data_IF_435224253636
#
_entry.id   IF_435224253636
#
_cell.length_a   1.000
_cell.length_b   1.000
_cell.length_c   1.000
_cell.angle_alpha   90.00
_cell.angle_beta   90.00
_cell.angle_gamma   90.00
#
_symmetry.space_group_name_H-M   'P 1'
#
loop_
_entity.id
_entity.type
_entity.pdbx_description
1 polymer ?
#
# COMPACT_ATOMS: atom_id res chain seq x y z
N UNK A 1 40.94 89.65 -36.85
CA UNK A 1 40.51 88.50 -38.10
C UNK A 1 39.18 88.29 -37.81
N UNK A 2 38.48 88.96 -38.39
CA UNK A 2 36.49 88.32 -38.93
C UNK A 2 36.80 86.51 -39.42
N UNK A 3 35.69 85.97 -39.85
CA UNK A 3 34.57 85.76 -38.90
C UNK A 3 33.85 84.60 -38.57
N UNK A 4 32.39 84.40 -37.75
CA UNK A 4 31.66 83.12 -38.61
C UNK A 4 30.99 83.40 -40.01
N UNK A 5 30.22 82.02 -40.99
CA UNK A 5 29.34 82.11 -40.77
C UNK A 5 28.54 80.39 -40.62
N UNK A 6 27.53 80.02 -40.64
CA UNK A 6 26.50 80.20 -41.50
C UNK A 6 25.68 78.87 -42.35
N UNK A 7 24.92 78.20 -41.63
CA UNK A 7 23.57 77.97 -41.83
C UNK A 7 23.44 76.92 -43.32
N UNK A 8 21.75 76.42 -43.41
CA UNK A 8 20.76 76.39 -44.27
C UNK A 8 20.15 74.92 -43.68
N UNK A 9 18.69 75.34 -42.86
CA UNK A 9 17.47 75.51 -43.70
C UNK A 9 16.76 74.27 -43.77
N UNK A 10 15.75 74.14 -42.99
CA UNK A 10 14.39 74.79 -43.39
C UNK A 10 13.18 73.28 -44.41
N UNK A 11 12.16 73.12 -43.73
CA UNK A 11 11.19 72.46 -44.66
C UNK A 11 10.28 71.66 -43.71
N UNK A 12 9.16 72.19 -43.28
CA UNK A 12 8.14 71.68 -42.56
C UNK A 12 7.33 71.45 -43.62
N UNK A 13 6.04 70.26 -43.85
CA UNK A 13 4.70 70.00 -44.15
C UNK A 13 4.22 68.63 -43.72
N UNK A 14 2.80 69.41 -43.01
CA UNK A 14 2.10 68.72 -42.39
C UNK A 14 1.65 67.65 -43.41
N UNK A 15 1.05 66.41 -43.03
CA UNK A 15 -0.15 65.93 -43.04
C UNK A 15 -0.62 65.17 -41.98
N UNK A 16 -1.99 64.97 -41.23
CA UNK A 16 -2.49 63.81 -41.01
C UNK A 16 -3.80 63.74 -41.42
N UNK A 17 -4.58 62.69 -41.31
CA UNK A 17 -4.63 61.41 -40.42
C UNK A 17 -5.87 60.31 -41.53
N UNK A 18 -5.31 58.69 -40.95
CA UNK A 18 -6.29 57.71 -41.11
C UNK A 18 -6.70 57.25 -39.93
N UNK A 19 -8.23 57.26 -39.56
CA UNK A 19 -8.72 56.39 -38.40
C UNK A 19 -9.06 55.13 -38.95
N UNK A 20 -9.66 53.87 -38.27
CA UNK A 20 -10.24 52.72 -38.01
C UNK A 20 -9.45 51.29 -37.98
N UNK A 21 -10.07 50.68 -36.40
CA UNK A 21 -11.38 50.68 -36.22
C UNK A 21 -11.22 49.90 -34.82
N UNK A 22 -12.25 50.05 -34.15
CA UNK A 22 -12.60 49.62 -32.53
C UNK A 22 -13.32 48.37 -32.40
N UNK A 23 -13.30 47.23 -32.39
CA UNK A 23 -14.11 46.29 -32.45
C UNK A 23 -14.25 45.65 -31.11
N UNK A 24 -15.88 46.06 -30.53
CA UNK A 24 -16.78 46.13 -29.73
C UNK A 24 -16.93 44.36 -29.79
N UNK A 25 -15.99 43.70 -28.65
CA UNK A 25 -16.79 42.71 -28.01
C UNK A 25 -17.40 42.59 -27.37
N UNK A 26 -18.84 42.17 -26.66
CA UNK A 26 -19.70 42.15 -25.68
C UNK A 26 -19.31 41.67 -24.73
N UNK A 27 -18.98 41.92 -23.44
CA UNK A 27 -18.99 41.27 -21.99
C UNK A 27 -20.45 40.68 -22.10
N UNK A 28 -20.36 39.53 -21.63
CA UNK A 28 -21.69 38.18 -21.64
C UNK A 28 -21.11 37.87 -20.27
N UNK A 29 -22.44 38.37 -19.32
CA UNK A 29 -22.57 37.93 -18.21
C UNK A 29 -22.72 36.63 -18.38
N UNK A 30 -21.28 36.04 -17.40
CA UNK A 30 -21.62 34.22 -16.74
C UNK A 30 -20.63 34.33 -15.69
N UNK A 31 -20.99 35.53 -14.40
CA UNK A 31 -20.55 35.26 -13.47
C UNK A 31 -21.70 35.35 -12.45
N UNK A 32 -21.73 34.34 -12.31
CA UNK A 32 -22.76 33.74 -10.81
C UNK A 32 -23.31 32.21 -10.29
N UNK A 33 -22.20 31.46 -10.87
CA UNK A 33 -22.21 29.70 -9.79
C UNK A 33 -21.30 29.64 -9.40
N UNK A 34 -19.77 30.01 -9.64
CA UNK A 34 -18.89 29.49 -9.35
C UNK A 34 -18.69 30.27 -7.57
N UNK A 35 -18.61 31.03 -7.43
CA UNK A 35 -18.87 31.89 -6.33
C UNK A 35 -19.36 31.73 -5.28
N UNK A 36 -20.54 30.90 -5.36
CA UNK A 36 -21.00 30.78 -4.10
C UNK A 36 -20.91 29.21 -3.37
N UNK A 37 -19.63 28.29 -4.42
CA UNK A 37 -19.33 27.27 -4.35
C UNK A 37 -18.08 27.77 -2.74
N UNK A 38 -17.21 28.31 -3.43
CA UNK A 38 -16.10 28.72 -2.71
C UNK A 38 -16.33 29.86 -1.67
N UNK A 39 -17.48 30.73 -1.78
CA UNK A 39 -18.39 31.26 -0.15
C UNK A 39 -18.51 30.29 0.66
N UNK A 40 -19.56 29.24 0.20
CA UNK A 40 -19.75 28.42 1.50
C UNK A 40 -18.86 27.66 1.95
N UNK A 41 -17.73 27.07 1.35
CA UNK A 41 -16.68 26.30 2.14
C UNK A 41 -15.60 26.86 2.77
N UNK A 42 -15.96 28.38 2.13
CA UNK A 42 -14.75 28.98 3.28
C UNK A 42 -15.55 29.02 4.48
N UNK A 43 -17.11 29.41 4.54
CA UNK A 43 -18.05 29.53 5.69
C UNK A 43 -17.86 28.16 6.43
N UNK A 44 -18.05 27.04 5.74
CA UNK A 44 -17.96 25.75 6.76
C UNK A 44 -16.68 25.52 7.28
N UNK A 45 -15.40 25.91 7.08
CA UNK A 45 -13.75 25.66 7.28
C UNK A 45 -13.90 26.29 8.31
N UNK A 46 -14.10 27.70 8.28
CA UNK A 46 -14.56 28.96 9.74
C UNK A 46 -14.67 28.34 10.54
N UNK A 47 -16.29 27.72 10.33
CA UNK A 47 -17.06 27.55 11.65
C UNK A 47 -16.37 25.91 12.05
N UNK A 48 -15.73 24.95 11.37
CA UNK A 48 -15.27 23.85 11.72
C UNK A 48 -13.62 24.49 12.75
N UNK A 49 -13.06 25.49 12.14
CA UNK A 49 -11.90 26.00 13.02
C UNK A 49 -12.34 26.72 14.26
N UNK A 50 -13.26 27.59 14.42
CA UNK A 50 -14.06 27.80 15.57
C UNK A 50 -14.69 26.65 16.68
N UNK A 51 -15.15 26.21 16.21
CA UNK A 51 -15.39 24.98 16.77
C UNK A 51 -14.58 24.10 17.55
N UNK A 52 -13.40 23.57 16.58
CA UNK A 52 -11.80 23.27 17.06
C UNK A 52 -11.28 23.73 18.07
N UNK A 53 -11.51 25.51 17.95
CA UNK A 53 -10.39 26.24 18.86
C UNK A 53 -11.58 26.40 20.39
N UNK A 54 -12.77 26.14 20.14
CA UNK A 54 -13.75 26.29 21.27
C UNK A 54 -13.14 25.03 22.17
N UNK A 55 -13.27 23.51 21.34
CA UNK A 55 -12.99 22.60 21.97
C UNK A 55 -11.78 21.88 22.55
N UNK A 56 -10.81 22.68 21.76
CA UNK A 56 -8.81 22.13 22.10
C UNK A 56 -8.27 23.41 22.38
N UNK A 57 -8.66 24.73 21.99
CA UNK A 57 -7.87 25.71 21.88
C UNK A 57 -7.02 26.36 20.95
N UNK A 58 -6.10 27.36 21.08
CA UNK A 58 -5.31 27.87 20.01
C UNK A 58 -4.69 26.60 19.06
N UNK A 59 -4.43 26.66 17.88
CA UNK A 59 -3.76 25.49 17.26
C UNK A 59 -2.48 25.77 17.26
N UNK A 60 -1.43 24.38 17.01
CA UNK A 60 -0.26 24.82 18.08
C UNK A 60 0.37 25.43 16.68
N UNK A 61 0.19 25.80 15.85
CA UNK A 61 0.49 27.02 15.57
C UNK A 61 0.57 28.21 15.35
N UNK A 62 -0.68 28.50 15.79
CA UNK A 62 -0.49 30.04 17.20
C UNK A 62 -0.31 29.95 18.16
N UNK A 63 -0.01 29.01 19.12
CA UNK A 63 1.05 28.57 20.22
C UNK A 63 2.17 29.00 20.31
N UNK A 64 2.82 28.61 19.04
CA UNK A 64 4.12 28.36 19.07
C UNK A 64 4.69 29.73 17.92
N UNK A 65 3.61 30.09 17.44
CA UNK A 65 4.25 31.60 16.36
C UNK A 65 4.96 31.04 15.37
N UNK A 66 4.30 29.67 14.49
CA UNK A 66 5.10 29.62 12.81
C UNK A 66 3.41 29.44 11.94
N UNK A 67 3.84 30.10 11.23
CA UNK A 67 3.23 30.08 10.22
C UNK A 67 3.75 28.82 8.96
N UNK A 68 2.43 28.41 7.84
CA UNK A 68 2.69 27.06 7.01
C UNK A 68 2.68 28.56 5.57
N UNK A 69 3.79 28.32 4.95
CA UNK A 69 3.72 29.32 4.43
C UNK A 69 3.19 28.77 2.72
N UNK A 70 1.96 28.83 1.85
CA UNK A 70 1.12 28.35 0.76
C UNK A 70 1.80 28.14 -0.45
N UNK A 71 2.01 26.72 -0.70
CA UNK A 71 2.36 26.07 -1.83
C UNK A 71 2.47 27.09 -2.93
N UNK A 72 3.29 27.69 -3.66
CA UNK A 72 3.64 27.91 -4.85
C UNK A 72 2.94 26.77 -5.76
N UNK A 73 2.50 27.22 -6.97
CA UNK A 73 2.98 26.40 -7.77
C UNK A 73 4.28 24.86 -7.62
N UNK A 74 3.47 24.05 -7.80
CA UNK A 74 4.02 22.55 -7.74
C UNK A 74 5.11 21.84 -8.32
N UNK A 75 6.39 21.35 -8.90
CA UNK A 75 6.97 20.57 -9.30
C UNK A 75 7.88 19.86 -8.10
N UNK A 76 7.90 18.60 -7.36
CA UNK A 76 8.66 17.74 -7.07
C UNK A 76 9.39 17.08 -7.93
N UNK A 77 11.18 17.12 -7.21
CA UNK A 77 12.06 16.71 -7.96
C UNK A 77 11.57 14.95 -7.30
N UNK A 78 11.67 14.20 -8.65
CA UNK A 78 11.62 12.44 -8.16
C UNK A 78 12.43 12.35 -6.63
N UNK A 79 13.48 12.69 -6.61
CA UNK A 79 14.47 12.81 -5.02
C UNK A 79 14.36 13.83 -4.66
N UNK A 80 13.47 14.57 -3.92
CA UNK A 80 13.41 15.16 -3.34
C UNK A 80 14.10 16.80 -3.69
N UNK A 81 14.34 17.80 -2.84
CA UNK A 81 15.22 19.19 -2.79
C UNK A 81 16.21 18.62 -1.85
N UNK A 82 17.42 19.15 -2.34
CA UNK A 82 18.54 19.56 -1.80
C UNK A 82 18.07 20.63 -0.50
N UNK A 83 18.79 20.11 0.79
CA UNK A 83 19.16 20.88 1.96
C UNK A 83 19.91 21.36 2.10
N UNK A 84 20.00 22.76 2.09
CA UNK A 84 21.34 23.47 3.14
C UNK A 84 21.08 24.01 5.03
N UNK A 85 22.42 23.52 4.89
CA UNK A 85 22.44 23.99 6.69
C UNK A 85 21.79 25.30 7.19
N UNK A 86 21.55 25.67 8.03
CA UNK A 86 21.44 26.85 8.66
C UNK A 86 22.15 26.87 10.23
N UNK A 87 21.90 27.65 11.29
CA UNK A 87 22.15 27.39 12.16
C UNK A 87 21.32 26.36 13.31
N UNK A 88 21.89 26.13 13.67
CA UNK A 88 21.24 24.89 15.39
C UNK A 88 22.01 25.22 16.61
N UNK A 89 20.80 25.50 17.75
CA UNK A 89 21.04 25.75 19.06
C UNK A 89 21.31 24.33 19.99
N UNK A 90 21.62 23.51 19.20
CA UNK A 90 22.06 22.16 20.15
C UNK A 90 23.68 22.06 19.97
N UNK A 91 24.08 21.38 21.11
CA UNK A 91 25.71 21.30 21.00
C UNK A 91 25.93 20.89 20.01
N UNK A 92 25.42 20.14 19.62
CA UNK A 92 25.78 19.19 18.26
C UNK A 92 25.69 19.59 16.58
N UNK A 93 26.60 20.42 16.22
CA UNK A 93 26.45 20.93 14.73
C UNK A 93 25.34 19.83 13.91
N UNK A 94 24.62 20.91 13.59
CA UNK A 94 24.23 20.06 12.14
C UNK A 94 24.86 19.09 11.11
N UNK A 95 25.00 17.82 11.15
CA UNK A 95 25.36 17.63 10.10
C UNK A 95 25.65 18.08 9.13
N UNK A 96 27.01 17.42 7.95
CA UNK A 96 27.04 17.85 6.97
C UNK A 96 25.97 17.57 5.94
N UNK A 97 26.16 16.12 6.06
CA UNK A 97 25.00 15.79 5.03
C UNK A 97 23.40 15.82 5.34
N UNK A 98 22.25 16.63 4.93
CA UNK A 98 21.39 16.30 5.14
C UNK A 98 20.11 15.40 4.08
N UNK A 99 18.94 14.74 4.64
CA UNK A 99 18.36 14.40 4.05
C UNK A 99 17.66 15.18 2.77
N UNK A 100 17.24 14.28 1.80
CA UNK A 100 16.54 14.91 0.77
C UNK A 100 15.02 15.20 1.77
N UNK A 101 14.46 16.58 0.92
CA UNK A 101 13.46 17.27 1.46
C UNK A 101 12.27 16.92 0.29
N UNK A 102 11.27 16.02 1.32
CA UNK A 102 10.16 15.73 0.18
C UNK A 102 8.67 16.91 0.03
N UNK A 103 8.71 17.41 1.33
CA UNK A 103 7.62 18.22 1.94
C UNK A 103 7.55 19.91 0.97
N UNK A 104 6.56 20.02 0.88
CA UNK A 104 6.15 21.41 -0.19
C UNK A 104 6.10 22.72 0.73
N UNK A 105 5.78 22.21 1.70
CA UNK A 105 5.66 23.39 3.19
C UNK A 105 7.03 23.74 3.36
N UNK A 106 6.85 25.44 3.65
CA UNK A 106 7.89 26.47 4.39
C UNK A 106 7.52 26.67 5.36
N UNK A 107 8.17 26.98 6.84
CA UNK A 107 7.94 27.68 7.40
C UNK A 107 8.32 29.39 7.24
N UNK A 108 7.58 29.82 7.82
CA UNK A 108 7.72 31.58 8.48
C UNK A 108 7.45 31.72 9.78
N UNK A 109 8.49 31.98 10.37
CA UNK A 109 8.97 32.07 11.78
C UNK A 109 8.21 33.42 12.69
N UNK A 110 7.76 33.34 13.38
CA UNK A 110 6.39 34.45 13.77
C UNK A 110 7.54 35.29 14.88
N UNK A 111 8.56 35.01 15.00
CA UNK A 111 9.37 35.32 16.35
C UNK A 111 10.79 35.16 16.42
N UNK A 112 12.35 35.83 16.77
CA UNK A 112 12.90 35.69 16.64
C UNK A 112 13.66 34.29 17.90
N UNK A 113 12.75 33.90 18.59
CA UNK A 113 13.26 32.53 19.32
C UNK A 113 13.10 31.86 18.53
N UNK A 114 12.87 31.60 16.99
CA UNK A 114 12.79 30.14 15.87
C UNK A 114 14.56 30.18 15.87
N UNK A 115 15.13 29.87 15.07
CA UNK A 115 16.29 29.60 14.75
C UNK A 115 16.14 27.93 13.50
N UNK A 116 16.71 28.86 12.38
CA UNK A 116 16.51 27.98 10.91
C UNK A 116 17.43 26.95 11.04
N UNK A 117 17.49 25.47 10.87
CA UNK A 117 17.99 25.00 11.26
C UNK A 117 18.26 24.04 9.65
N UNK A 118 17.15 24.58 8.90
CA UNK A 118 17.55 23.41 7.41
C UNK A 118 16.56 24.43 6.84
N UNK A 119 16.94 24.63 5.26
CA UNK A 119 16.53 25.56 4.90
C UNK A 119 16.48 24.57 2.96
N UNK A 120 15.56 24.68 2.35
CA UNK A 120 15.48 24.26 1.20
C UNK A 120 15.25 25.80 0.14
N UNK A 121 15.97 26.01 -1.13
CA UNK A 121 15.95 26.96 -1.68
C UNK A 121 15.79 28.41 -1.20
N UNK A 122 16.33 28.38 0.23
CA UNK A 122 16.87 29.64 1.00
C UNK A 122 15.21 29.78 1.91
N UNK A 123 14.15 28.97 1.69
CA UNK A 123 13.48 29.16 2.77
C UNK A 123 13.46 28.10 3.71
N UNK A 124 13.16 28.16 4.91
CA UNK A 124 13.30 27.14 6.36
C UNK A 124 11.93 26.22 5.99
N UNK A 125 12.94 24.99 6.43
CA UNK A 125 11.65 23.54 7.04
C UNK A 125 11.91 22.96 7.76
N UNK A 126 13.20 23.25 8.58
CA UNK A 126 13.24 22.61 9.95
C UNK A 126 14.14 23.83 10.76
N UNK A 127 12.86 24.18 11.95
CA UNK A 127 13.36 24.92 12.66
C UNK A 127 13.02 25.06 14.03
N UNK A 128 14.05 25.35 14.93
CA UNK A 128 14.31 25.05 16.78
C UNK A 128 14.17 26.18 17.25
N UNK A 129 13.63 25.70 18.55
CA UNK A 129 13.93 26.95 19.47
C UNK A 129 13.92 26.31 20.88
N UNK A 130 13.84 27.53 21.88
CA UNK A 130 14.71 26.71 23.52
C UNK A 130 13.19 26.31 24.03
N UNK A 131 13.36 25.32 24.52
CA UNK A 131 11.98 24.74 25.36
C UNK A 131 12.58 23.88 26.41
N UNK A 132 12.43 24.74 27.66
CA UNK A 132 12.56 23.88 29.07
C UNK A 132 14.25 23.58 29.04
N UNK A 133 14.37 22.91 29.43
CA UNK A 133 16.30 22.27 29.48
C UNK A 133 17.10 21.98 27.83
N UNK A 134 15.72 21.27 26.98
CA UNK A 134 16.19 21.48 25.70
C UNK A 134 16.09 22.06 24.30
N UNK A 135 16.16 21.28 23.26
CA UNK A 135 15.13 22.57 22.03
C UNK A 135 13.74 21.78 21.62
N UNK A 136 13.11 22.18 21.41
CA UNK A 136 12.02 22.11 20.41
C UNK A 136 12.54 22.10 18.82
N UNK A 137 12.38 20.69 18.61
CA UNK A 137 12.40 20.89 16.90
C UNK A 137 11.67 20.50 16.09
N UNK A 138 11.21 20.94 15.07
CA UNK A 138 9.70 21.27 13.96
C UNK A 138 10.24 21.11 12.48
N UNK A 139 9.85 20.09 11.76
CA UNK A 139 10.66 19.96 10.86
C UNK A 139 9.05 19.65 9.90
N UNK A 140 8.73 20.63 8.60
CA UNK A 140 7.92 20.52 7.53
C UNK A 140 7.83 18.82 6.74
N UNK A 141 8.32 18.19 6.55
CA UNK A 141 8.56 17.09 6.32
C UNK A 141 8.58 15.63 7.72
N UNK A 142 8.22 14.16 7.50
CA UNK A 142 8.53 13.38 7.92
C UNK A 142 9.15 11.81 7.30
N UNK A 143 9.11 12.43 5.72
CA UNK A 143 9.84 11.50 4.87
C UNK A 143 11.09 10.76 5.44
N UNK A 144 11.91 11.05 6.10
CA UNK A 144 13.47 11.04 6.52
C UNK A 144 13.74 10.10 7.63
N UNK A 145 12.21 9.63 8.00
CA UNK A 145 12.06 8.76 9.75
C UNK A 145 10.94 7.94 8.79
N UNK A 146 10.80 7.86 7.82
CA UNK A 146 9.74 6.44 7.71
C UNK A 146 10.43 5.06 7.00
N UNK A 147 9.76 4.04 7.11
CA UNK A 147 10.47 3.06 6.42
C UNK A 147 11.16 3.21 5.21
N UNK A 148 10.47 3.54 4.40
CA UNK A 148 11.17 3.32 3.14
C UNK A 148 12.22 4.10 2.83
N UNK A 149 12.88 5.47 3.66
CA UNK A 149 13.18 6.19 3.55
C UNK A 149 14.86 5.60 4.47
N UNK A 150 14.23 4.45 5.60
CA UNK A 150 15.18 4.08 6.49
C UNK A 150 15.94 3.08 5.66
N UNK A 151 15.29 2.57 4.28
CA UNK A 151 15.75 1.52 3.75
C UNK A 151 16.82 1.99 2.41
N UNK A 152 16.22 3.16 1.85
CA UNK A 152 16.49 3.74 0.22
C UNK A 152 17.49 4.92 0.41
N UNK A 153 17.47 5.75 1.88
CA UNK A 153 17.81 7.33 1.98
C UNK A 153 18.34 7.09 3.04
N UNK A 154 19.04 6.56 3.86
CA UNK A 154 18.89 7.29 5.29
C UNK A 154 19.98 7.45 5.73
N UNK A 155 19.45 8.85 6.89
CA UNK A 155 20.49 9.53 7.37
C UNK A 155 20.68 9.60 8.55
N UNK A 156 21.23 8.73 9.54
CA UNK A 156 21.12 8.31 10.53
C UNK A 156 21.84 9.56 11.59
N UNK A 157 22.95 10.35 10.73
CA UNK A 157 23.65 11.76 11.11
C UNK A 157 22.59 12.50 11.65
N UNK A 158 21.13 12.58 10.76
CA UNK A 158 20.38 13.59 11.07
C UNK A 158 19.40 13.19 12.23
N UNK A 159 19.32 11.81 11.97
CA UNK A 159 17.88 11.22 13.01
C UNK A 159 18.73 11.60 14.63
N UNK A 160 20.36 11.38 14.72
CA UNK A 160 21.10 11.61 15.65
C UNK A 160 20.92 13.27 16.15
N UNK A 161 20.93 14.09 15.46
CA UNK A 161 20.87 15.52 16.29
C UNK A 161 19.37 15.80 16.41
N UNK A 162 18.08 15.28 15.79
CA UNK A 162 16.94 15.22 16.35
C UNK A 162 17.04 14.99 17.93
N UNK A 163 17.98 13.68 17.91
CA UNK A 163 17.78 13.18 19.58
C UNK A 163 18.42 14.32 20.22
N UNK A 164 19.29 15.25 20.05
CA UNK A 164 19.81 15.91 20.66
C UNK A 164 21.04 15.42 21.91
N UNK A 165 21.77 14.33 21.19
CA UNK A 165 22.38 13.69 21.86
C UNK A 165 22.26 12.98 22.98
N UNK A 166 20.51 12.33 23.11
CA UNK A 166 20.07 11.67 24.43
C UNK A 166 20.09 10.14 24.09
N UNK A 167 20.36 9.40 25.52
CA UNK A 167 20.30 8.12 25.11
C UNK A 167 19.06 7.46 25.98
N UNK A 168 18.06 8.06 25.73
CA UNK A 168 16.46 7.92 25.91
C UNK A 168 15.49 8.73 25.22
N UNK A 169 15.83 7.78 23.73
CA UNK A 169 14.42 8.38 23.39
C UNK A 169 12.87 7.77 23.48
N UNK A 170 11.95 8.90 23.04
CA UNK A 170 10.55 8.16 23.48
C UNK A 170 9.86 8.86 22.06
N UNK A 171 9.13 7.52 21.33
CA UNK A 171 8.67 8.40 20.18
C UNK A 171 7.03 7.91 20.60
N UNK A 172 6.12 9.43 20.43
CA UNK A 172 5.22 9.53 20.26
C UNK A 172 4.66 10.00 18.93
N UNK A 173 4.07 8.53 18.01
CA UNK A 173 3.36 9.06 17.14
C UNK A 173 1.92 9.03 16.66
N UNK A 174 1.00 10.31 16.64
CA UNK A 174 -0.17 10.42 16.13
C UNK A 174 0.40 10.02 14.63
N UNK A 175 -0.23 8.90 14.23
CA UNK A 175 -0.56 8.53 12.85
C UNK A 175 -1.89 9.07 12.83
N UNK A 176 -2.53 9.78 11.75
CA UNK A 176 -3.62 10.50 11.29
C UNK A 176 -4.79 11.54 12.80
N UNK A 177 -3.97 12.15 13.06
CA UNK A 177 -4.82 13.27 13.90
C UNK A 177 -6.41 12.76 14.75
N UNK A 178 -6.88 11.27 13.91
CA UNK A 178 -7.62 10.97 15.11
C UNK A 178 -7.12 10.11 16.35
N UNK A 179 -7.47 10.55 17.76
CA UNK A 179 -7.45 9.74 18.32
C UNK A 179 -8.70 9.08 17.97
N UNK A 180 -8.64 8.00 17.95
CA UNK A 180 -10.26 6.81 17.17
C UNK A 180 -10.83 6.84 18.38
N UNK A 181 -11.17 7.94 18.29
CA UNK A 181 -12.78 8.03 18.94
C UNK A 181 -14.47 7.58 18.02
N UNK A 182 -13.87 6.09 17.67
CA UNK A 182 -14.88 5.48 16.86
C UNK A 182 -14.88 4.36 15.86
N UNK A 183 -14.04 3.60 16.58
CA UNK A 183 -13.74 2.33 15.46
C UNK A 183 -14.80 1.92 14.77
N UNK A 184 -15.33 0.90 13.70
CA UNK A 184 -16.03 0.55 12.91
C UNK A 184 -17.01 0.24 13.63
N UNK A 185 -17.08 0.13 14.49
CA UNK A 185 -18.76 0.10 16.10
C UNK A 185 -19.58 1.39 15.91
N UNK A 186 -18.88 2.41 15.51
CA UNK A 186 -19.51 3.72 15.20
C UNK A 186 -20.13 4.18 14.13
N UNK A 187 -19.48 3.64 12.89
CA UNK A 187 -20.48 3.58 11.93
C UNK A 187 -21.16 2.26 11.46
N UNK A 188 -21.19 1.19 11.77
CA UNK A 188 -22.12 0.57 12.19
C UNK A 188 -23.61 0.89 13.05
N UNK A 189 -23.38 1.51 14.39
CA UNK A 189 -24.40 2.49 14.91
C UNK A 189 -25.06 3.36 14.23
N UNK A 190 -24.06 4.41 13.24
CA UNK A 190 -24.65 5.18 12.11
C UNK A 190 -25.45 4.61 11.36
N UNK A 191 -25.06 3.89 11.00
CA UNK A 191 -25.93 2.82 9.55
C UNK A 191 -26.95 2.16 9.80
N UNK A 192 -27.04 1.81 11.32
CA UNK A 192 -28.02 1.30 11.83
C UNK A 192 -28.04 -0.84 10.82
N UNK A 193 -26.91 -0.79 10.75
CA UNK A 193 -26.50 -2.06 10.09
C UNK A 193 -26.20 -3.34 11.36
N UNK A 194 -26.83 -3.30 12.03
CA UNK A 194 -27.14 -4.09 13.21
C UNK A 194 -28.24 -5.21 12.99
N UNK A 195 -29.37 -4.23 12.11
CA UNK A 195 -30.23 -5.27 11.37
C UNK A 195 -29.85 -6.50 10.44
N UNK A 196 -28.88 -6.11 9.82
CA UNK A 196 -27.96 -6.39 8.62
C UNK A 196 -27.60 -8.20 9.06
N UNK A 197 -26.64 -7.46 10.50
CA UNK A 197 -25.32 -8.32 11.22
C UNK A 197 -26.98 -9.60 11.79
N UNK A 198 -28.26 -9.01 12.56
CA UNK A 198 -28.75 -10.44 12.87
C UNK A 198 -29.42 -11.04 11.92
N UNK A 199 -30.15 -10.24 10.51
CA UNK A 199 -30.34 -11.20 9.81
C UNK A 199 -29.37 -12.01 8.98
N UNK A 200 -28.06 -11.91 8.88
CA UNK A 200 -26.87 -12.78 8.64
C UNK A 200 -27.15 -13.45 9.69
N UNK A 201 -26.91 -13.54 10.86
CA UNK A 201 -26.89 -14.53 11.93
C UNK A 201 -27.95 -15.77 11.56
N UNK A 202 -29.32 -14.93 11.71
CA UNK A 202 -30.57 -16.25 11.42
C UNK A 202 -30.78 -16.91 10.58
N UNK A 203 -30.18 -16.08 9.06
CA UNK A 203 -29.60 -16.36 7.87
C UNK A 203 -28.87 -18.18 8.49
N UNK A 204 -27.88 -17.97 8.85
CA UNK A 204 -26.68 -18.72 9.08
C UNK A 204 -27.02 -20.06 9.94
N UNK A 205 -27.92 -19.41 10.78
CA UNK A 205 -28.69 -20.39 12.06
C UNK A 205 -29.53 -21.53 11.49
N UNK A 206 -30.32 -20.62 10.51
CA UNK A 206 -31.43 -21.46 9.90
C UNK A 206 -30.57 -22.07 8.20
N UNK A 207 -29.50 -22.17 8.14
CA UNK A 207 -28.77 -23.57 7.45
C UNK A 207 -28.38 -24.26 8.15
N UNK A 208 -27.75 -23.79 8.84
CA UNK A 208 -26.81 -24.99 10.41
C UNK A 208 -28.01 -25.75 10.81
N UNK A 209 -29.46 -25.46 10.93
CA UNK A 209 -30.76 -26.01 11.23
C UNK A 209 -31.26 -26.85 10.09
N UNK A 210 -31.15 -26.30 9.47
CA UNK A 210 -31.35 -27.35 8.04
C UNK A 210 -30.32 -28.06 7.59
N UNK A 211 -28.99 -28.17 7.85
CA UNK A 211 -28.17 -29.21 7.42
C UNK A 211 -27.99 -29.83 8.95
N UNK A 212 -28.84 -29.88 9.68
CA UNK A 212 -29.06 -30.24 10.90
C UNK A 212 -29.82 -31.45 11.08
N UNK A 213 -31.06 -31.50 10.24
CA UNK A 213 -32.34 -31.87 10.13
C UNK A 213 -32.61 -32.55 9.03
N UNK A 214 -30.96 -33.64 8.74
CA UNK A 214 -30.99 -34.43 7.34
C UNK A 214 -32.15 -35.42 8.00
N UNK A 215 -33.82 -35.43 7.25
CA UNK A 215 -34.68 -36.43 7.68
C UNK A 215 -34.47 -37.51 6.31
N UNK A 216 -33.32 -37.61 5.94
CA UNK A 216 -32.85 -39.04 4.83
C UNK A 216 -32.44 -39.74 5.65
N UNK A 217 -32.79 -41.08 5.72
CA UNK A 217 -32.16 -41.98 6.31
C UNK A 217 -31.11 -42.53 5.54
N UNK A 218 -29.88 -42.31 5.99
CA UNK A 218 -28.25 -42.04 5.38
C UNK A 218 -28.03 -43.60 5.41
N UNK A 219 -27.68 -44.04 4.05
CA UNK A 219 -27.22 -45.03 3.75
C UNK A 219 -26.12 -44.93 4.55
N UNK A 220 -25.45 -46.48 5.74
CA UNK A 220 -24.79 -47.01 6.08
C UNK A 220 -23.30 -46.46 5.48
N UNK A 221 -23.60 -47.12 4.35
CA UNK A 221 -22.41 -46.98 3.75
C UNK A 221 -21.24 -46.12 3.30
N UNK A 222 -22.04 -44.98 3.85
CA UNK A 222 -21.24 -43.36 3.27
C UNK A 222 -20.31 -43.37 4.49
N UNK A 223 -20.93 -43.25 5.93
CA UNK A 223 -20.74 -43.30 6.89
C UNK A 223 -19.64 -44.33 7.53
N UNK A 224 -19.71 -45.30 6.96
CA UNK A 224 -18.52 -46.20 7.69
C UNK A 224 -17.57 -45.90 6.94
N UNK A 225 -17.47 -44.88 6.14
CA UNK A 225 -15.69 -44.46 5.58
C UNK A 225 -15.70 -43.17 6.08
N UNK A 226 -16.36 -42.59 7.22
CA UNK A 226 -16.19 -41.20 7.45
C UNK A 226 -15.84 -41.13 9.14
N UNK A 227 -15.76 -42.17 9.63
CA UNK A 227 -15.45 -41.93 11.38
C UNK A 227 -14.69 -43.14 11.77
N UNK A 228 -13.69 -42.87 11.65
CA UNK A 228 -12.04 -43.08 12.09
C UNK A 228 -11.29 -42.25 12.49
N UNK A 229 -11.74 -41.46 13.42
CA UNK A 229 -10.72 -40.71 14.42
C UNK A 229 -11.28 -39.29 14.34
N UNK A 230 -11.87 -38.60 15.10
CA UNK A 230 -11.62 -36.82 15.17
C UNK A 230 -10.01 -36.78 16.08
N UNK A 231 -9.22 -36.19 15.16
CA UNK A 231 -8.44 -35.82 15.61
C UNK A 231 -7.79 -34.80 14.40
N UNK A 232 -7.00 -33.29 15.12
CA UNK A 232 -7.27 -31.71 14.34
C UNK A 232 -6.35 -31.91 13.16
N UNK A 233 -7.32 -30.88 12.29
CA UNK A 233 -6.53 -30.01 12.22
C UNK A 233 -4.41 -29.81 12.04
N UNK A 234 -4.20 -29.66 10.86
CA UNK A 234 -3.39 -28.97 10.16
C UNK A 234 -2.65 -30.17 8.94
N UNK A 235 -2.51 -29.18 7.65
CA UNK A 235 -1.48 -29.27 6.88
C UNK A 235 -1.90 -30.66 5.47
N UNK A 236 -2.89 -31.15 5.62
CA UNK A 236 -3.15 -32.63 4.58
C UNK A 236 -4.37 -32.02 3.56
N UNK A 237 -4.13 -30.63 3.44
CA UNK A 237 -5.59 -30.44 2.50
C UNK A 237 -5.19 -30.31 1.17
N UNK A 238 -4.63 -30.17 0.31
CA UNK A 238 -4.14 -30.84 -0.87
C UNK A 238 -4.13 -31.95 -1.58
N UNK A 239 -3.08 -32.82 -0.74
CA UNK A 239 -3.01 -34.02 -1.01
C UNK A 239 -4.47 -34.85 -1.16
N UNK A 240 -5.02 -34.77 -0.03
CA UNK A 240 -6.22 -35.41 0.56
C UNK A 240 -7.77 -35.22 -0.54
N UNK A 241 -7.51 -33.47 -0.75
CA UNK A 241 -8.77 -33.43 -2.38
C UNK A 241 -7.97 -33.80 -3.34
N UNK A 242 -6.72 -33.77 -4.20
CA UNK A 242 -6.42 -34.67 -4.87
C UNK A 242 -7.35 -35.98 -5.35
N UNK A 243 -6.21 -36.86 -4.12
CA UNK A 243 -6.72 -38.68 -4.00
C UNK A 243 -8.65 -38.34 -4.02
N UNK A 244 -9.24 -37.36 -3.07
CA UNK A 244 -10.90 -37.43 -3.79
C UNK A 244 -11.37 -36.96 -5.50
N UNK A 245 -10.35 -36.26 -5.97
CA UNK A 245 -10.33 -36.05 -7.41
C UNK A 245 -10.30 -37.15 -8.02
N UNK A 246 -9.04 -38.12 -7.98
CA UNK A 246 -8.49 -38.80 -8.36
C UNK A 246 -9.69 -39.88 -8.11
N UNK A 247 -9.68 -40.57 -7.32
CA UNK A 247 -11.01 -41.48 -7.05
C UNK A 247 -12.34 -40.97 -7.73
N UNK A 248 -12.66 -40.41 -8.08
CA UNK A 248 -13.97 -39.84 -8.75
C UNK A 248 -13.62 -40.17 -10.17
N UNK A 249 -12.28 -39.62 -10.86
CA UNK A 249 -11.97 -39.63 -12.56
C UNK A 249 -11.17 -40.96 -13.15
N UNK A 250 -11.15 -41.77 -11.58
CA UNK A 250 -10.48 -43.51 -11.89
C UNK A 250 -10.92 -44.47 -10.93
N UNK A 251 -12.27 -45.30 -12.16
CA UNK A 251 -12.41 -46.41 -11.40
C UNK A 251 -11.09 -47.43 -11.31
N UNK A 252 -11.51 -47.38 -9.54
CA UNK A 252 -10.67 -48.47 -9.26
C UNK A 252 -9.42 -49.40 -10.33
N UNK A 253 -10.53 -50.13 -10.76
CA UNK A 253 -9.97 -51.38 -11.87
C UNK A 253 -9.06 -50.83 -12.65
N UNK A 254 -9.22 -49.77 -12.81
CA UNK A 254 -8.60 -49.33 -14.14
C UNK A 254 -6.95 -48.69 -13.61
N UNK A 255 -7.11 -48.25 -12.39
CA UNK A 255 -6.23 -47.41 -11.51
C UNK A 255 -4.65 -48.16 -11.68
N UNK A 256 -4.50 -49.23 -11.80
CA UNK A 256 -2.76 -49.84 -12.17
C UNK A 256 -2.30 -49.56 -13.61
N UNK A 257 -3.35 -50.12 -14.57
CA UNK A 257 -3.20 -49.96 -16.00
C UNK A 257 -3.19 -48.69 -16.43
N UNK A 258 -3.49 -47.85 -15.61
CA UNK A 258 -3.21 -46.14 -16.13
C UNK A 258 -2.19 -45.51 -15.43
N UNK A 259 -1.30 -46.13 -14.74
CA UNK A 259 -0.28 -45.79 -13.57
C UNK A 259 0.91 -46.49 -14.37
N UNK A 260 0.78 -47.41 -15.34
CA UNK A 260 1.98 -48.09 -15.89
C UNK A 260 2.02 -47.39 -17.42
N UNK A 261 0.60 -47.13 -17.77
CA UNK A 261 0.71 -46.31 -19.16
C UNK A 261 1.00 -44.62 -19.10
N UNK A 262 0.78 -43.80 -17.55
CA UNK A 262 1.63 -42.66 -17.35
C UNK A 262 2.95 -42.71 -17.05
N UNK A 263 3.37 -44.28 -16.55
CA UNK A 263 5.08 -44.24 -16.42
C UNK A 263 5.58 -44.72 -17.60
N UNK A 264 4.95 -45.52 -19.10
CA UNK A 264 5.51 -45.55 -20.09
C UNK A 264 5.63 -43.94 -20.79
N UNK A 265 4.89 -42.94 -20.82
CA UNK A 265 4.32 -41.86 -21.52
C UNK A 265 5.59 -40.66 -20.50
N UNK A 266 6.07 -40.89 -19.53
CA UNK A 266 7.06 -40.22 -18.93
C UNK A 266 8.37 -40.42 -18.84
N UNK A 267 8.69 -41.64 -19.68
CA UNK A 267 9.69 -42.45 -19.30
C UNK A 267 9.73 -43.55 -20.86
N UNK A 268 9.82 -42.51 -22.32
CA UNK A 268 9.91 -43.06 -23.57
C UNK A 268 11.23 -44.03 -23.24
N UNK A 269 11.43 -45.58 -23.73
CA UNK A 269 12.59 -46.33 -23.82
C UNK A 269 13.48 -46.46 -22.99
N UNK A 270 12.82 -46.59 -21.72
CA UNK A 270 13.16 -46.91 -20.20
C UNK A 270 13.44 -48.05 -20.04
N UNK A 271 12.52 -48.69 -20.37
CA UNK A 271 11.98 -50.02 -19.99
C UNK A 271 12.75 -50.96 -20.92
N UNK A 272 13.64 -52.43 -21.13
CA UNK A 272 14.11 -53.22 -22.20
C UNK A 272 12.86 -53.91 -21.97
N UNK A 273 12.87 -54.90 -23.02
CA UNK A 273 11.60 -55.63 -23.73
C UNK A 273 11.19 -56.77 -22.32
N UNK A 274 12.24 -57.04 -21.67
CA UNK A 274 11.79 -58.21 -20.30
C UNK A 274 11.07 -57.30 -19.55
N UNK A 275 11.27 -56.50 -18.74
CA UNK A 275 10.63 -55.56 -18.00
C UNK A 275 9.61 -55.60 -18.50
N UNK A 276 9.54 -55.16 -19.72
CA UNK A 276 7.86 -54.42 -20.16
C UNK A 276 7.29 -55.45 -20.44
N UNK A 277 7.34 -56.98 -20.61
CA UNK A 277 7.03 -58.74 -20.50
C UNK A 277 6.59 -58.80 -19.56
N UNK A 278 7.51 -58.68 -18.17
CA UNK A 278 7.19 -58.53 -16.78
C UNK A 278 6.04 -57.65 -16.29
N UNK A 279 6.15 -56.71 -16.65
CA UNK A 279 5.01 -55.77 -16.24
C UNK A 279 4.11 -56.20 -16.63
N UNK A 280 3.53 -56.29 -18.22
CA UNK A 280 2.06 -56.40 -18.27
C UNK A 280 2.05 -57.72 -17.90
N UNK A 281 2.36 -59.06 -17.56
CA UNK A 281 2.26 -60.34 -17.01
C UNK A 281 1.17 -59.90 -15.45
N UNK A 282 2.14 -59.42 -14.69
CA UNK A 282 1.52 -58.37 -13.22
C UNK A 282 0.52 -57.71 -13.60
N UNK A 283 0.25 -57.24 -14.27
CA UNK A 283 -1.48 -56.30 -14.85
C UNK A 283 -1.97 -57.66 -14.91
N UNK A 284 -1.64 -58.38 -15.92
CA UNK A 284 -3.09 -59.63 -16.44
C UNK A 284 -3.16 -60.21 -15.19
N UNK A 285 -2.15 -60.60 -13.95
CA UNK A 285 -2.65 -61.19 -13.28
C UNK A 285 -3.07 -60.42 -12.16
N UNK A 286 -3.60 -59.47 -11.49
CA UNK A 286 -4.03 -58.33 -11.16
C UNK A 286 -5.39 -58.02 -11.65
N UNK A 287 -5.41 -58.30 -12.93
CA UNK A 287 -6.73 -58.05 -13.97
C UNK A 287 -8.18 -58.82 -13.68
N UNK A 288 -7.35 -60.44 -14.03
CA UNK A 288 -7.44 -61.99 -13.98
C UNK A 288 -8.26 -62.14 -12.34
N UNK A 289 -7.37 -61.79 -11.47
CA UNK A 289 -7.48 -62.19 -9.69
C UNK A 289 -7.23 -61.16 -8.73
N UNK A 290 -8.08 -59.80 -8.88
CA UNK A 290 -8.06 -58.96 -7.59
C UNK A 290 -7.75 -59.24 -6.63
N UNK A 291 -8.28 -60.27 -6.11
CA UNK A 291 -8.39 -60.68 -4.71
C UNK A 291 -7.02 -61.16 -3.79
N UNK A 292 -6.20 -61.46 -5.22
CA UNK A 292 -4.89 -62.76 -4.67
C UNK A 292 -3.67 -61.74 -4.79
N UNK A 293 -3.65 -60.87 -5.30
CA UNK A 293 -3.19 -59.45 -5.16
C UNK A 293 -3.41 -57.98 -5.21
N UNK A 294 -3.37 -57.94 -4.20
CA UNK A 294 -4.03 -56.75 -3.80
C UNK A 294 -3.00 -55.03 -4.99
N UNK A 295 -4.19 -54.17 -4.87
CA UNK A 295 -3.75 -53.35 -6.05
C UNK A 295 -2.52 -52.60 -5.83
N UNK A 296 -2.10 -52.52 -4.44
CA UNK A 296 -1.16 -51.97 -3.98
C UNK A 296 0.58 -52.61 -4.33
N UNK A 297 0.15 -53.72 -3.94
CA UNK A 297 0.90 -55.46 -3.99
C UNK A 297 1.73 -55.59 -5.97
N UNK A 298 0.53 -55.47 -6.18
CA UNK A 298 1.07 -54.97 -7.91
C UNK A 298 1.59 -54.42 -8.35
N UNK A 299 1.20 -53.13 -8.09
CA UNK A 299 1.96 -52.00 -8.16
C UNK A 299 3.33 -52.21 -7.79
N UNK A 300 3.80 -52.09 -6.59
CA UNK A 300 5.10 -52.28 -5.62
C UNK A 300 6.11 -53.17 -6.32
N UNK A 301 5.22 -54.30 -6.71
CA UNK A 301 6.27 -55.30 -7.86
C UNK A 301 6.52 -55.09 -9.10
N UNK A 302 5.53 -54.22 -9.70
CA UNK A 302 5.78 -53.63 -11.27
C UNK A 302 6.89 -52.33 -11.19
N UNK A 303 6.59 -51.21 -9.85
CA UNK A 303 7.34 -50.64 -9.84
C UNK A 303 9.39 -51.13 -9.74
N UNK A 304 9.26 -52.19 -8.50
CA UNK A 304 10.35 -52.72 -8.83
C UNK A 304 11.05 -53.39 -9.84
N UNK A 305 10.41 -54.03 -10.85
CA UNK A 305 10.59 -54.52 -12.08
C UNK A 305 11.80 -53.35 -12.93
N UNK A 306 10.61 -52.27 -12.91
CA UNK A 306 11.10 -50.86 -13.73
C UNK A 306 12.17 -50.34 -13.37
N UNK A 307 12.16 -50.46 -11.81
CA UNK A 307 13.37 -49.65 -11.18
C UNK A 307 14.67 -50.91 -11.14
N UNK A 308 14.84 -52.11 -11.36
CA UNK A 308 15.83 -52.64 -11.55
C UNK A 308 16.50 -52.18 -12.81
N UNK A 309 18.17 -51.78 -12.30
CA UNK A 309 19.24 -51.29 -13.66
C UNK A 309 19.72 -52.47 -14.26
N UNK A 310 19.51 -53.62 -13.38
CA UNK A 310 20.68 -54.66 -13.69
C UNK A 310 20.60 -56.10 -15.03
N UNK A 311 18.89 -55.20 -16.12
CA UNK A 311 18.89 -56.42 -17.28
C UNK A 311 19.34 -55.39 -18.17
N UNK A 312 20.14 -54.77 -18.19
CA UNK A 312 21.15 -54.88 -19.74
C UNK A 312 21.62 -55.87 -20.47
#
# INVERSE_FOLDING_TARGET
PKPKPETAESGEAKTRPKKTGTVKKRAKDDKGEDDKGEDKKDDEEKKIEEEAREMFGPLLTEIWEIELSDPESFERPEGGWEVARGESLAPESLPETLPNWHSQYRFVPGSDAWKIAATVGGKPVAIERPLGKGTLVVTTDTFFASNEALWSEADPAFLLWLTGGKSRVVFDETIHGTVESGGTVLLLRRYRLHGLLVGILVFVALLAWKSASSLAPGSEEIERGLSGGGEAVSGEESVSGFVRLLRRSIPPKRLLAQCLAAYRESSPGRESRRQAEAADRLLASHETSPSTLKAADAYARIAAVLADRDAR
#
